data_IF_662694945226
#
_entry.id   IF_662694945226
#
_cell.length_a   1.000
_cell.length_b   1.000
_cell.length_c   1.000
_cell.angle_alpha   90.00
_cell.angle_beta   90.00
_cell.angle_gamma   90.00
#
_symmetry.space_group_name_H-M   'P 1'
#
loop_
_entity.id
_entity.type
_entity.pdbx_description
1 polymer ?
#
# COMPACT_ATOMS: atom_id res chain seq x y z
N UNK A 1 31.49 -0.06 -1.16
CA UNK A 1 30.07 0.11 -1.66
C UNK A 1 29.99 -0.49 -2.67
N UNK A 2 28.67 -1.50 -3.12
CA UNK A 2 28.24 -1.86 -4.11
C UNK A 2 27.66 -0.48 -4.88
N UNK A 3 27.86 -1.01 -6.30
CA UNK A 3 26.87 0.38 -6.72
C UNK A 3 25.88 -0.93 -8.18
N UNK A 4 24.59 -0.81 -7.92
CA UNK A 4 23.67 -0.97 -8.60
C UNK A 4 23.52 -0.10 -9.90
N UNK A 5 23.81 -0.26 -11.21
CA UNK A 5 23.04 0.34 -12.51
C UNK A 5 21.80 -0.31 -13.42
N UNK A 6 20.94 0.16 -13.55
CA UNK A 6 19.61 0.00 -14.02
C UNK A 6 19.53 0.51 -15.06
N UNK A 7 18.94 -0.06 -15.85
CA UNK A 7 18.60 0.04 -17.72
C UNK A 7 17.07 0.40 -17.47
N UNK A 8 16.64 1.80 -17.46
CA UNK A 8 15.51 2.37 -17.48
C UNK A 8 14.75 2.82 -19.05
N UNK A 9 13.11 3.05 -19.39
CA UNK A 9 13.03 3.44 -20.92
C UNK A 9 13.59 4.88 -20.87
N UNK A 10 13.70 5.62 -22.16
CA UNK A 10 14.09 6.73 -22.13
C UNK A 10 12.57 7.51 -21.73
N UNK A 11 11.75 7.17 -21.35
CA UNK A 11 10.54 8.23 -21.01
C UNK A 11 10.56 8.23 -19.46
N UNK A 12 10.93 7.03 -18.68
CA UNK A 12 11.28 7.27 -17.68
C UNK A 12 12.77 8.08 -17.21
N UNK A 13 13.51 8.22 -18.09
CA UNK A 13 14.48 9.19 -17.24
C UNK A 13 14.48 10.78 -17.81
N UNK A 14 13.56 10.59 -19.41
CA UNK A 14 12.92 12.18 -19.18
C UNK A 14 12.29 12.86 -18.08
N UNK A 15 11.26 11.74 -17.67
CA UNK A 15 10.83 12.20 -16.34
C UNK A 15 11.64 12.26 -15.06
N UNK A 16 12.56 11.68 -14.96
CA UNK A 16 13.30 11.83 -13.92
C UNK A 16 14.35 13.05 -13.98
N UNK A 17 14.86 13.47 -15.25
CA UNK A 17 15.71 14.52 -15.41
C UNK A 17 14.48 15.66 -15.07
N UNK A 18 13.32 15.44 -14.80
CA UNK A 18 12.18 17.18 -14.63
C UNK A 18 12.46 17.30 -13.23
N UNK A 19 12.94 16.22 -12.27
CA UNK A 19 12.85 16.43 -10.21
C UNK A 19 14.50 16.00 -10.07
N UNK A 20 15.47 16.62 -10.82
CA UNK A 20 16.77 16.76 -10.60
C UNK A 20 17.37 17.05 -9.18
N UNK A 21 16.50 17.97 -8.52
CA UNK A 21 16.13 17.78 -7.17
C UNK A 21 15.92 16.40 -5.95
N UNK A 22 15.57 15.63 -6.47
CA UNK A 22 15.42 14.57 -5.78
C UNK A 22 16.25 13.33 -5.44
N UNK A 23 16.78 12.98 -4.54
CA UNK A 23 17.45 11.56 -4.40
C UNK A 23 17.29 10.69 -5.07
N UNK A 24 16.95 10.23 -6.49
CA UNK A 24 16.71 8.93 -7.11
C UNK A 24 17.45 7.86 -6.55
N UNK A 25 18.52 7.79 -5.78
CA UNK A 25 19.48 6.31 -5.50
C UNK A 25 18.62 6.22 -4.50
N UNK A 26 18.37 7.14 -3.24
CA UNK A 26 17.48 6.67 -1.79
C UNK A 26 15.87 6.03 -2.21
N UNK A 27 15.17 7.00 -3.47
CA UNK A 27 13.74 6.40 -4.02
C UNK A 27 14.14 4.69 -4.21
N UNK A 28 15.22 4.68 -5.37
CA UNK A 28 15.45 3.19 -5.93
C UNK A 28 15.41 2.03 -4.68
N UNK A 29 16.88 2.45 -3.32
CA UNK A 29 16.93 1.80 -2.54
C UNK A 29 15.95 1.26 -1.61
N UNK A 30 14.73 2.50 -1.17
CA UNK A 30 13.14 2.37 -0.46
C UNK A 30 12.60 1.29 -1.12
N UNK A 31 12.47 1.52 -2.63
CA UNK A 31 11.50 0.93 -3.62
C UNK A 31 12.03 -0.81 -3.55
N UNK A 32 13.56 -0.98 -3.67
CA UNK A 32 14.06 -2.31 -3.77
C UNK A 32 13.58 -3.01 -2.55
N UNK A 33 13.96 -1.57 -1.22
CA UNK A 33 13.75 -2.38 0.16
C UNK A 33 12.46 -3.19 0.06
N UNK A 34 10.91 -1.99 -0.35
CA UNK A 34 9.83 -2.23 -0.24
C UNK A 34 9.56 -3.65 -0.52
N UNK A 35 10.06 -3.47 -1.60
CA UNK A 35 8.91 -4.89 -3.02
C UNK A 35 10.15 -6.42 -2.10
N UNK A 36 11.29 -6.25 -1.58
CA UNK A 36 11.70 -7.33 -0.93
C UNK A 36 11.02 -7.94 0.65
N UNK A 37 10.34 -6.73 1.01
CA UNK A 37 9.79 -6.88 2.21
C UNK A 37 8.16 -7.30 1.60
N UNK A 38 8.17 -6.99 0.57
CA UNK A 38 6.38 -7.13 0.08
C UNK A 38 6.43 -8.54 0.05
N UNK A 39 7.66 -9.42 -0.70
CA UNK A 39 8.18 -10.55 -1.35
C UNK A 39 7.81 -11.51 0.03
N UNK A 40 8.70 -11.15 0.99
CA UNK A 40 8.50 -11.93 2.16
C UNK A 40 7.30 -12.01 2.77
N UNK A 41 6.75 -10.62 2.96
CA UNK A 41 5.59 -10.88 3.50
C UNK A 41 4.19 -11.57 2.81
N UNK A 42 4.27 -11.88 1.17
CA UNK A 42 3.38 -12.91 0.72
C UNK A 42 3.68 -14.63 0.82
N UNK A 43 4.78 -14.63 1.05
CA UNK A 43 5.69 -16.15 1.29
C UNK A 43 5.10 -16.40 2.66
N UNK A 44 5.49 -15.65 3.80
CA UNK A 44 5.53 -15.66 5.04
C UNK A 44 3.98 -15.31 5.96
N UNK A 45 3.63 -14.38 5.52
CA UNK A 45 2.30 -13.85 6.25
C UNK A 45 3.22 -12.95 7.27
N UNK A 46 4.58 -12.34 7.66
CA UNK A 46 4.84 -12.14 8.87
C UNK A 46 5.88 -11.00 8.69
N UNK A 47 5.96 -9.90 9.30
CA UNK A 47 7.31 -8.95 8.78
C UNK A 47 8.29 -8.95 10.39
N UNK A 48 9.58 -9.22 9.95
CA UNK A 48 10.25 -9.08 11.19
C UNK A 48 10.50 -8.12 11.97
N UNK A 49 11.18 -7.41 12.90
CA UNK A 49 11.16 -6.34 14.09
C UNK A 49 12.05 -5.11 12.65
N UNK A 50 12.86 -5.63 11.88
CA UNK A 50 13.71 -5.10 11.31
C UNK A 50 12.98 -4.29 10.07
N UNK A 51 12.17 -5.17 9.54
CA UNK A 51 11.11 -4.76 8.63
C UNK A 51 9.85 -4.07 8.83
N UNK A 52 9.46 -4.16 10.17
CA UNK A 52 8.26 -3.33 10.68
C UNK A 52 8.49 -1.86 10.78
N UNK A 53 10.15 -1.57 11.24
CA UNK A 53 10.56 -0.25 12.02
C UNK A 53 10.87 0.08 10.78
N UNK A 54 11.26 -0.24 9.49
CA UNK A 54 11.20 -0.01 7.73
C UNK A 54 9.89 0.97 7.92
N UNK A 55 8.83 -0.29 7.41
CA UNK A 55 7.74 0.19 7.42
C UNK A 55 7.13 1.43 8.23
N UNK A 56 7.52 1.28 9.59
CA UNK A 56 6.49 2.21 10.24
C UNK A 56 7.62 3.91 10.16
N UNK A 57 8.96 3.77 9.47
CA UNK A 57 9.51 4.65 9.26
C UNK A 57 9.03 5.63 7.93
N UNK A 58 8.74 4.55 7.13
CA UNK A 58 8.27 4.95 5.53
C UNK A 58 6.68 5.32 5.24
N UNK A 59 6.02 4.86 6.80
CA UNK A 59 4.22 5.21 6.72
C UNK A 59 3.93 4.34 5.46
N UNK A 60 4.63 2.80 5.11
CA UNK A 60 3.89 2.12 4.21
C UNK A 60 3.36 0.66 5.09
N UNK A 61 2.61 0.05 4.75
CA UNK A 61 2.44 -1.51 5.38
C UNK A 61 2.48 -2.53 4.13
N UNK A 62 2.77 -3.42 3.77
CA UNK A 62 2.92 -4.56 2.88
C UNK A 62 1.09 -5.21 2.49
N UNK A 63 0.23 -4.37 3.40
CA UNK A 63 -1.11 -5.01 2.92
C UNK A 63 -1.60 -3.63 2.08
N UNK A 64 -0.90 -2.76 1.59
CA UNK A 64 -1.81 -1.43 1.12
C UNK A 64 -1.48 -1.95 -0.17
N UNK A 65 -0.90 -2.26 -0.53
CA UNK A 65 -0.42 -3.19 -1.97
C UNK A 65 -1.29 -4.71 -2.26
N UNK A 66 -1.58 -5.24 -1.77
CA UNK A 66 -2.81 -5.96 -1.39
C UNK A 66 -4.00 -5.89 -2.21
N UNK A 67 -4.09 -6.54 -3.64
CA UNK A 67 -5.39 -6.53 -4.04
C UNK A 67 -7.23 -6.70 -2.99
N UNK A 68 -7.73 -5.98 -3.28
CA UNK A 68 -8.94 -6.28 -2.38
C UNK A 68 -9.73 -7.71 -3.10
N UNK A 69 -10.04 -8.62 -1.49
CA UNK A 69 -11.00 -9.34 -1.81
C UNK A 69 -11.85 -9.02 -2.84
N UNK A 70 -12.25 -10.05 -3.85
CA UNK A 70 -13.44 -10.32 -4.88
C UNK A 70 -14.69 -9.96 -3.47
N UNK A 71 -14.89 -11.11 -2.59
CA UNK A 71 -15.81 -10.91 -1.62
C UNK A 71 -16.37 -10.00 -1.23
N UNK A 72 -14.94 -9.12 -0.69
CA UNK A 72 -15.61 -7.84 -0.01
C UNK A 72 -15.74 -6.88 -0.87
N UNK A 73 -15.51 -6.67 -2.14
CA UNK A 73 -16.21 -6.18 -3.28
C UNK A 73 -17.73 -6.33 -3.54
N UNK A 74 -17.65 -7.43 -3.75
CA UNK A 74 -19.37 -7.89 -4.39
C UNK A 74 -19.88 -7.44 -2.78
N UNK A 75 -19.19 -7.85 -1.73
CA UNK A 75 -20.68 -7.29 -0.64
C UNK A 75 -20.61 -5.70 -0.38
N UNK A 76 -19.52 -5.29 -1.08
CA UNK A 76 -19.22 -3.41 -1.19
C UNK A 76 -20.32 -3.32 -1.96
N UNK A 77 -20.85 -3.67 -3.04
CA UNK A 77 -21.49 -3.57 -4.23
C UNK A 77 -22.91 -3.75 -3.96
N UNK A 78 -23.22 -5.08 -2.93
CA UNK A 78 -24.51 -5.28 -2.50
C UNK A 78 -24.83 -4.17 -1.74
N UNK A 79 -24.29 -3.43 -0.72
CA UNK A 79 -24.66 -2.50 0.36
C UNK A 79 -24.54 -1.57 -0.49
N UNK A 80 -23.60 -1.18 -1.12
CA UNK A 80 -24.26 0.02 -2.32
C UNK A 80 -25.79 0.23 -2.53
N UNK A 81 -25.91 -0.76 -3.41
CA UNK A 81 -27.57 -0.82 -3.73
C UNK A 81 -28.61 -0.65 -2.17
N UNK A 82 -28.61 -1.38 -1.26
CA UNK A 82 -29.03 -1.12 0.16
C UNK A 82 -29.60 0.57 0.01
N UNK A 83 -30.38 1.09 0.62
CA UNK A 83 -30.84 1.98 1.20
C UNK A 83 -29.75 2.56 2.59
N UNK A 84 -29.07 3.42 2.18
CA UNK A 84 -28.21 3.86 3.65
C UNK A 84 -29.38 4.81 4.34
N UNK A 85 -29.68 4.16 5.93
CA UNK A 85 -30.02 4.53 7.20
C UNK A 85 -29.76 5.64 7.59
N UNK A 86 -30.65 6.91 7.33
CA UNK A 86 -30.20 7.65 8.30
C UNK A 86 -30.19 7.70 9.70
N UNK A 87 -29.19 7.56 10.56
CA UNK A 87 -29.32 7.83 12.23
C UNK A 87 -29.03 9.12 12.62
N UNK A 88 -30.01 9.56 13.34
CA UNK A 88 -29.62 10.73 13.98
C UNK A 88 -28.13 10.58 15.19
N UNK A 89 -28.55 9.49 16.10
CA UNK A 89 -27.42 9.67 17.01
C UNK A 89 -27.00 8.01 16.77
N UNK A 90 -25.54 7.41 17.17
CA UNK A 90 -24.21 6.58 17.47
C UNK A 90 -24.93 5.60 18.06
N UNK A 91 -26.25 5.72 18.80
CA UNK A 91 -27.35 4.76 19.79
C UNK A 91 -28.03 4.37 18.88
N UNK A 92 -28.74 4.88 17.43
CA UNK A 92 -29.64 4.27 16.64
C UNK A 92 -29.17 3.33 15.71
N UNK A 93 -27.76 3.14 15.99
CA UNK A 93 -27.15 1.98 14.96
C UNK A 93 -27.47 0.59 16.17
N UNK A 94 -27.15 0.74 17.09
CA UNK A 94 -27.35 -0.56 17.61
C UNK A 94 -28.88 -0.78 17.64
N UNK A 95 -29.85 0.06 17.47
CA UNK A 95 -31.24 -0.39 17.23
C UNK A 95 -31.33 -0.96 16.21
N UNK A 96 -30.74 -0.47 15.07
CA UNK A 96 -31.21 -1.21 14.33
C UNK A 96 -30.32 -2.58 13.45
N UNK A 97 -29.63 -3.05 14.19
CA UNK A 97 -29.18 -4.55 14.52
C UNK A 97 -29.51 -5.52 15.04
N UNK A 98 -30.19 -6.00 14.19
CA UNK A 98 -31.11 -7.27 14.60
C UNK A 98 -31.13 -8.47 14.16
#
# INVERSE_FOLDING_TARGET
MTSVTLSVSEEVKTELKQFQWVNWSEVAREEITKKLIFENYIRTGTLTDKEWEFCKKIGWHPVDELPLKEEFRKELEKRKKEKSIRVKSVSDIFKNIK
#
